data_IF_066636309573
#
_entry.id   IF_066636309573
#
_cell.length_a   1.000
_cell.length_b   1.000
_cell.length_c   1.000
_cell.angle_alpha   90.00
_cell.angle_beta   90.00
_cell.angle_gamma   90.00
#
_symmetry.space_group_name_H-M   'P 1'
#
loop_
_entity.id
_entity.type
_entity.pdbx_description
1 polymer ?
#
# COMPACT_ATOMS: atom_id res chain seq x y z
N UNK A 1 4.91 -30.58 8.70
CA UNK A 1 4.14 -29.74 7.66
C UNK A 1 4.23 -28.52 8.23
N UNK A 2 4.96 -27.97 6.56
CA UNK A 2 5.02 -26.50 7.32
C UNK A 2 4.55 -25.79 6.98
N UNK A 3 3.87 -24.37 7.00
CA UNK A 3 2.70 -23.27 6.55
C UNK A 3 3.89 -22.54 5.34
N UNK A 4 4.02 -23.01 4.22
CA UNK A 4 4.68 -22.14 3.13
C UNK A 4 4.10 -20.93 2.21
N UNK A 5 3.08 -20.69 3.27
CA UNK A 5 2.12 -19.78 2.65
C UNK A 5 2.33 -18.07 3.19
N UNK A 6 2.96 -18.13 3.58
CA UNK A 6 3.33 -16.54 4.13
C UNK A 6 3.42 -14.68 3.24
N UNK A 7 3.86 -15.27 2.21
CA UNK A 7 4.61 -13.98 1.29
C UNK A 7 3.86 -13.71 0.30
N UNK A 8 3.16 -14.83 -0.42
CA UNK A 8 2.29 -13.83 -0.98
C UNK A 8 0.88 -13.90 -0.60
N UNK A 9 0.74 -13.98 0.76
CA UNK A 9 -0.67 -13.67 1.46
C UNK A 9 -0.33 -12.73 1.73
N UNK A 10 0.43 -12.05 2.05
CA UNK A 10 1.22 -10.69 2.57
C UNK A 10 1.40 -9.59 1.23
N UNK A 11 1.97 -10.12 0.01
CA UNK A 11 2.20 -9.49 -1.03
C UNK A 11 0.66 -8.91 -1.82
N UNK A 12 -0.56 -9.89 -1.59
CA UNK A 12 -1.92 -9.69 -2.29
C UNK A 12 -2.82 -8.43 -1.53
N UNK A 13 -2.11 -9.30 0.13
CA UNK A 13 -3.17 -8.31 1.35
C UNK A 13 -2.56 -6.38 0.85
N UNK A 14 -1.11 -6.62 0.68
CA UNK A 14 -0.40 -4.97 0.53
C UNK A 14 -1.03 -4.36 -0.90
N UNK A 15 -1.30 -5.03 -1.34
CA UNK A 15 -1.38 -4.52 -2.84
C UNK A 15 -2.96 -4.10 -2.86
N UNK A 16 -3.61 -5.02 -2.27
CA UNK A 16 -5.62 -4.68 -1.50
C UNK A 16 -5.40 -3.61 -1.08
N UNK A 17 -4.36 -3.55 0.03
CA UNK A 17 -4.74 -2.10 0.89
C UNK A 17 -4.03 -0.71 -0.01
N UNK A 18 -3.25 -0.87 -0.55
CA UNK A 18 -2.50 0.28 -1.16
C UNK A 18 -3.52 0.49 -2.27
N UNK A 19 -3.87 0.01 -2.90
CA UNK A 19 -5.13 0.50 -4.18
C UNK A 19 -6.10 0.77 -3.41
N UNK A 20 -6.73 0.06 -2.30
CA UNK A 20 -7.92 0.65 -1.46
C UNK A 20 -7.46 2.28 -1.05
N UNK A 21 -6.56 2.21 -0.26
CA UNK A 21 -5.88 3.87 0.48
C UNK A 21 -5.78 4.26 -0.73
N UNK A 22 -4.96 4.19 -1.87
CA UNK A 22 -4.29 5.32 -3.03
C UNK A 22 -5.93 5.54 -3.85
N UNK A 23 -6.72 4.92 -3.92
CA UNK A 23 -8.13 5.21 -4.61
C UNK A 23 -9.15 5.72 -3.98
N UNK A 24 -8.72 5.63 -2.79
CA UNK A 24 -9.59 6.76 -1.83
C UNK A 24 -9.22 8.16 -1.92
N UNK A 25 -7.52 8.23 -1.63
CA UNK A 25 -6.85 9.69 -1.64
C UNK A 25 -7.47 10.27 -3.20
N UNK A 26 -6.95 9.83 -4.49
CA UNK A 26 -7.13 9.78 -5.48
C UNK A 26 -8.76 10.02 -5.95
N UNK A 27 -9.91 9.63 -5.38
CA UNK A 27 -11.05 9.61 -5.35
C UNK A 27 -11.33 8.60 -7.16
N UNK A 28 -10.61 7.63 -7.15
CA UNK A 28 -10.60 6.74 -8.58
C UNK A 28 -11.18 4.95 -7.62
N UNK A 29 -11.66 4.04 -8.47
CA UNK A 29 -12.11 2.68 -7.82
C UNK A 29 -10.84 2.45 -8.27
N UNK A 30 -10.49 1.41 -6.93
CA UNK A 30 -9.37 0.52 -6.36
C UNK A 30 -8.79 -0.25 -7.62
N UNK A 31 -10.00 -0.69 -8.72
CA UNK A 31 -9.46 -1.57 -9.88
C UNK A 31 -9.18 -0.66 -10.90
N UNK A 32 -9.45 0.08 -11.13
CA UNK A 32 -8.52 1.07 -11.83
C UNK A 32 -6.60 1.43 -11.84
N UNK A 33 -5.95 0.86 -10.65
CA UNK A 33 -4.80 0.80 -10.19
C UNK A 33 -4.36 0.10 -10.80
N UNK A 34 -2.77 0.02 -11.35
CA UNK A 34 -2.02 -1.53 -11.76
C UNK A 34 -0.95 -1.44 -11.11
N UNK A 35 0.06 -2.10 -10.62
CA UNK A 35 1.44 -2.20 -9.93
C UNK A 35 2.47 -1.26 -10.62
N UNK A 36 2.14 -1.40 -12.04
CA UNK A 36 3.06 -0.99 -13.19
C UNK A 36 2.85 0.55 -13.02
N UNK A 37 1.38 1.27 -12.61
CA UNK A 37 1.07 2.97 -12.97
C UNK A 37 2.00 3.63 -12.61
N UNK A 38 2.39 4.57 -12.75
CA UNK A 38 3.30 5.52 -12.36
C UNK A 38 2.67 6.55 -11.77
N UNK A 39 3.27 6.73 -10.79
CA UNK A 39 2.47 7.92 -9.15
C UNK A 39 2.13 8.98 -10.32
N UNK A 40 2.72 9.67 -10.99
CA UNK A 40 2.76 11.25 -11.64
C UNK A 40 1.52 10.83 -12.83
N UNK A 41 1.52 9.63 -13.19
CA UNK A 41 0.57 9.32 -14.48
C UNK A 41 -1.04 9.41 -13.43
N UNK A 42 -1.42 9.01 -12.66
CA UNK A 42 -2.64 8.81 -11.83
C UNK A 42 -2.40 9.90 -11.14
N UNK A 43 -2.09 10.93 -11.17
CA UNK A 43 -2.25 12.07 -10.14
C UNK A 43 -1.95 12.23 -8.83
N UNK A 44 -0.63 10.94 -8.60
CA UNK A 44 -0.29 10.72 -6.89
C UNK A 44 1.02 11.85 -6.94
N UNK A 45 0.73 12.92 -6.54
CA UNK A 45 1.77 14.02 -6.30
C UNK A 45 2.54 13.36 -4.69
N UNK A 46 3.34 14.03 -4.65
CA UNK A 46 3.74 14.32 -2.98
C UNK A 46 3.02 14.56 -1.92
N UNK A 47 2.03 15.55 -1.95
CA UNK A 47 0.79 15.57 -0.87
C UNK A 47 -0.12 14.09 -1.05
N UNK A 48 -0.40 13.32 -2.18
CA UNK A 48 -1.35 12.62 -2.25
C UNK A 48 -0.20 11.51 -1.62
N UNK A 49 0.80 11.28 -2.01
CA UNK A 49 1.42 10.06 -0.99
C UNK A 49 1.85 10.26 0.75
N UNK A 50 1.82 11.71 0.87
CA UNK A 50 1.47 11.74 2.23
C UNK A 50 0.23 11.40 3.21
N UNK A 51 -0.89 11.85 2.21
CA UNK A 51 -2.12 11.60 2.68
C UNK A 51 -2.69 10.21 2.60
N UNK A 52 -1.67 9.32 1.69
CA UNK A 52 -1.51 8.13 1.03
C UNK A 52 -1.41 7.40 2.33
N UNK A 53 -0.02 7.48 3.31
CA UNK A 53 0.29 7.21 4.23
C UNK A 53 -0.57 7.11 5.50
N UNK A 54 -1.08 8.21 5.73
CA UNK A 54 -2.30 8.39 6.85
C UNK A 54 -3.65 7.56 6.81
N UNK A 55 -3.59 7.65 5.20
CA UNK A 55 -5.14 6.95 4.95
C UNK A 55 -4.82 4.97 5.09
N UNK A 56 -3.43 4.54 4.41
CA UNK A 56 -3.18 3.20 4.70
C UNK A 56 -3.17 2.62 5.94
N UNK A 57 -2.87 3.78 7.26
CA UNK A 57 -2.47 3.54 8.52
C UNK A 57 -3.33 2.98 9.40
N UNK A 58 -4.62 4.29 8.70
CA UNK A 58 -6.47 4.40 8.99
C UNK A 58 -6.93 2.73 8.68
N UNK A 59 -6.88 2.72 7.79
CA UNK A 59 -7.22 0.83 7.20
C UNK A 59 -6.71 0.10 7.82
N UNK A 60 -5.35 -0.26 8.07
CA UNK A 60 -4.58 -1.08 9.00
C UNK A 60 -5.00 -1.20 9.92
N UNK A 61 -5.89 -0.43 10.53
CA UNK A 61 -5.96 -0.25 12.08
C UNK A 61 -7.45 -0.63 11.91
N UNK A 62 -8.22 -0.07 10.88
CA UNK A 62 -9.86 -0.36 10.85
C UNK A 62 -9.55 -2.30 10.19
N UNK A 63 -8.93 -2.40 10.08
CA UNK A 63 -8.96 -3.96 9.82
C UNK A 63 -7.85 -4.71 10.55
N UNK A 64 -7.85 -4.28 11.88
CA UNK A 64 -7.15 -4.85 12.84
C UNK A 64 -5.96 -5.34 12.66
N UNK A 65 -5.11 -5.27 11.73
CA UNK A 65 -3.81 -5.66 10.91
C UNK A 65 -2.91 -5.22 12.02
N UNK A 66 -2.28 -6.36 12.85
CA UNK A 66 -1.25 -6.18 14.08
C UNK A 66 -0.15 -6.15 13.23
N UNK A 67 0.61 -5.42 13.89
CA UNK A 67 2.32 -5.56 13.57
C UNK A 67 2.06 -4.93 12.06
N UNK A 68 1.51 -3.88 10.87
CA UNK A 68 1.52 -3.05 10.12
C UNK A 68 2.09 -1.82 10.54
N UNK A 69 3.45 -1.28 9.09
CA UNK A 69 4.05 -0.23 9.37
C UNK A 69 4.44 0.15 8.09
N UNK A 70 4.52 1.57 8.04
CA UNK A 70 5.09 1.72 6.71
C UNK A 70 6.24 2.46 6.47
N UNK A 71 7.00 2.03 5.80
CA UNK A 71 9.05 1.94 5.35
C UNK A 71 8.48 3.78 4.94
N UNK A 72 8.53 4.94 5.46
CA UNK A 72 8.84 5.91 5.23
C UNK A 72 9.71 6.02 4.38
N UNK A 73 10.86 5.39 4.06
CA UNK A 73 11.96 5.69 3.31
C UNK A 73 12.20 5.04 2.01
N UNK A 74 11.63 3.58 1.88
CA UNK A 74 10.71 2.68 0.34
C UNK A 74 9.73 3.93 0.25
N UNK A 75 8.46 4.28 0.91
CA UNK A 75 7.68 5.30 0.26
C UNK A 75 8.15 6.72 -0.29
N UNK A 76 8.83 7.36 0.05
CA UNK A 76 9.49 8.69 -0.45
C UNK A 76 9.88 8.00 -1.93
N UNK A 77 10.48 6.93 -2.10
CA UNK A 77 11.67 6.41 -3.37
C UNK A 77 10.62 5.77 -3.99
N UNK A 78 9.28 5.65 -3.69
CA UNK A 78 8.47 4.96 -4.52
C UNK A 78 8.05 6.02 -6.19
N UNK A 79 8.11 5.09 -6.94
CA UNK A 79 7.32 5.88 -8.72
C UNK A 79 6.22 5.38 -9.57
N UNK A 80 5.72 3.54 -8.63
CA UNK A 80 4.57 3.30 -9.51
C UNK A 80 4.03 2.82 -8.16
N UNK A 81 2.51 2.13 -7.82
CA UNK A 81 1.41 1.29 -7.00
C UNK A 81 2.43 0.45 -6.60
N UNK A 82 3.44 -0.42 -7.42
CA UNK A 82 4.01 -1.99 -6.57
C UNK A 82 5.08 -1.39 -5.62
N UNK A 83 5.40 0.02 -5.73
CA UNK A 83 6.68 0.39 -4.92
C UNK A 83 5.93 0.58 -3.66
N UNK A 84 4.54 1.17 -3.75
CA UNK A 84 3.87 1.77 -2.71
C UNK A 84 3.77 0.67 -1.83
N UNK A 85 2.81 -0.12 -2.27
CA UNK A 85 2.56 -1.72 -1.76
C UNK A 85 4.25 -2.30 -1.15
N UNK A 86 5.32 -1.93 -1.44
CA UNK A 86 6.40 -2.45 -1.77
C UNK A 86 6.78 -1.63 -0.21
N UNK A 87 6.55 -0.16 0.55
CA UNK A 87 6.43 0.17 1.55
C UNK A 87 6.09 -0.82 2.57
N UNK A 88 4.52 -1.34 2.29
CA UNK A 88 3.71 -1.87 3.75
C UNK A 88 5.03 -2.96 3.91
N UNK A 89 4.79 -3.13 5.80
CA UNK A 89 5.49 -3.71 5.97
C UNK A 89 4.92 -4.63 7.09
N UNK A 90 5.13 -5.52 7.25
CA UNK A 90 4.36 -6.71 8.72
C UNK A 90 5.53 -6.87 9.44
N UNK A 91 6.11 -6.44 10.82
CA UNK A 91 6.32 -7.20 11.45
C UNK A 91 6.19 -9.02 12.04
N UNK A 92 6.67 -9.62 11.40
CA UNK A 92 6.44 -11.18 12.21
C UNK A 92 6.58 -10.96 13.60
N UNK A 93 5.73 -11.40 14.36
CA UNK A 93 5.71 -11.34 16.18
C UNK A 93 5.91 -12.86 16.20
#
# INVERSE_FOLDING_TARGET
MAPADAPEANGSAARELTCRALGHVLGVAPTQLRDDSPLPDIGADSVAILVFADVVEAFAAQARLRAFTVDSARLRVARNVGDLAGSLTWQSV
#
